data_IF_814807284292
#
_entry.id   IF_814807284292
#
_cell.length_a   1.000
_cell.length_b   1.000
_cell.length_c   1.000
_cell.angle_alpha   90.00
_cell.angle_beta   90.00
_cell.angle_gamma   90.00
#
_symmetry.space_group_name_H-M   'P 1'
#
loop_
_entity.id
_entity.type
_entity.pdbx_description
1 polymer ?
#
# COMPACT_ATOMS: atom_id res chain seq x y z
N UNK A 1 12.40 15.64 27.97
CA UNK A 1 11.69 16.04 29.31
C UNK A 1 10.34 15.75 29.38
N UNK A 2 10.27 14.59 30.22
CA UNK A 2 8.80 14.06 30.60
C UNK A 2 7.89 14.54 30.46
N UNK A 3 6.72 14.97 29.91
CA UNK A 3 5.68 15.44 29.61
C UNK A 3 5.10 15.57 31.06
N UNK A 4 4.59 15.96 31.56
CA UNK A 4 3.20 16.13 32.08
C UNK A 4 1.83 16.49 31.40
N UNK A 5 0.75 16.28 32.35
CA UNK A 5 -0.33 16.26 31.93
C UNK A 5 -0.95 17.31 31.08
N UNK A 6 -0.84 18.61 32.33
CA UNK A 6 -1.07 19.61 31.48
C UNK A 6 -0.30 20.07 30.26
N UNK A 7 0.60 19.89 29.83
CA UNK A 7 1.41 19.78 28.77
C UNK A 7 0.61 19.20 27.64
N UNK A 8 0.73 17.91 27.69
CA UNK A 8 -0.08 16.74 26.33
C UNK A 8 -1.20 17.22 26.33
N UNK A 9 -2.15 17.96 27.21
CA UNK A 9 -3.99 18.35 27.31
C UNK A 9 -3.31 19.56 26.50
N UNK A 10 -2.58 20.62 26.46
CA UNK A 10 -2.01 22.09 25.62
C UNK A 10 -1.84 21.67 24.34
N UNK A 11 -0.95 20.45 24.20
CA UNK A 11 -0.64 19.78 23.00
C UNK A 11 -1.98 19.41 21.54
N UNK A 12 -2.92 18.82 22.30
CA UNK A 12 -4.17 18.15 22.40
C UNK A 12 -4.89 19.60 21.57
N UNK A 13 -4.77 20.57 22.89
CA UNK A 13 -6.23 21.57 22.56
C UNK A 13 -5.58 22.29 21.03
N UNK A 14 -4.23 22.35 20.96
CA UNK A 14 -3.98 23.31 19.58
C UNK A 14 -4.35 23.10 18.51
N UNK A 15 -4.59 24.17 17.57
CA UNK A 15 -4.89 24.72 16.38
C UNK A 15 -4.10 23.84 15.32
N UNK A 16 -3.11 23.94 15.52
CA UNK A 16 -1.89 24.08 14.53
C UNK A 16 -2.05 22.14 14.43
N UNK A 17 -1.86 21.39 13.64
CA UNK A 17 -1.49 19.90 13.36
C UNK A 17 -0.13 19.84 13.58
N UNK A 18 0.64 19.15 14.19
CA UNK A 18 1.86 18.85 14.21
C UNK A 18 1.80 17.80 12.97
N UNK A 19 2.97 17.71 12.50
CA UNK A 19 3.90 16.58 11.51
C UNK A 19 3.84 15.18 11.89
N UNK A 20 5.03 15.62 13.34
CA UNK A 20 5.26 13.95 13.92
C UNK A 20 5.47 14.11 15.71
N UNK A 21 5.13 13.27 15.91
CA UNK A 21 4.89 13.10 17.93
C UNK A 21 5.26 11.48 18.20
N UNK A 22 6.23 11.85 18.93
CA UNK A 22 6.65 10.52 19.52
C UNK A 22 6.68 10.53 20.88
N UNK A 23 6.19 10.07 21.46
CA UNK A 23 5.91 9.68 22.99
C UNK A 23 6.43 8.67 23.69
N UNK A 24 7.52 8.41 25.37
CA UNK A 24 7.79 7.30 25.33
C UNK A 24 6.32 6.65 26.06
N UNK A 25 6.75 6.23 27.05
CA UNK A 25 5.78 5.60 28.12
C UNK A 25 5.42 6.47 28.73
N UNK A 26 3.56 6.55 28.60
CA UNK A 26 2.70 7.38 29.62
C UNK A 26 1.87 6.66 30.12
N UNK A 27 1.88 6.74 31.55
CA UNK A 27 1.30 6.18 33.05
C UNK A 27 -0.01 7.02 33.37
N UNK A 28 -0.75 5.90 33.91
CA UNK A 28 -1.98 6.83 34.43
C UNK A 28 -2.92 7.47 33.38
N UNK A 29 -3.35 8.18 33.86
CA UNK A 29 -5.06 8.93 33.23
C UNK A 29 -4.43 10.09 31.76
N UNK A 30 -3.27 9.76 31.48
CA UNK A 30 -2.72 10.43 30.67
C UNK A 30 -1.86 9.55 29.65
N UNK A 31 -2.13 7.84 29.72
CA UNK A 31 -1.80 6.95 29.04
C UNK A 31 -2.49 6.96 27.53
N UNK A 32 -3.86 7.71 27.11
CA UNK A 32 -4.86 7.67 26.12
C UNK A 32 -4.47 9.13 25.57
N UNK A 33 -4.06 10.04 25.80
CA UNK A 33 -4.01 11.58 25.97
C UNK A 33 -3.18 11.54 24.17
N UNK A 34 -2.17 11.38 24.13
CA UNK A 34 -1.50 11.28 22.64
C UNK A 34 -2.27 10.89 21.64
N UNK A 35 -3.38 9.80 21.59
CA UNK A 35 -4.00 9.24 20.62
C UNK A 35 -4.83 10.33 20.29
N UNK A 36 -5.19 11.28 20.93
CA UNK A 36 -6.33 12.66 20.85
C UNK A 36 -5.30 13.96 20.60
N UNK A 37 -4.15 14.08 20.12
CA UNK A 37 -3.30 14.93 19.80
C UNK A 37 -3.85 15.21 18.39
N UNK A 38 -3.46 16.23 17.93
CA UNK A 38 -4.24 16.67 16.45
C UNK A 38 -2.36 16.32 15.83
N UNK A 39 -1.88 15.57 15.27
CA UNK A 39 -0.86 15.00 14.50
C UNK A 39 -1.05 14.05 13.21
N UNK A 40 0.00 14.16 12.27
CA UNK A 40 -0.33 13.35 11.11
C UNK A 40 0.34 11.99 11.62
N UNK A 41 0.95 12.20 12.57
CA UNK A 41 1.82 11.28 12.62
C UNK A 41 1.86 10.91 13.99
N UNK A 42 1.69 9.32 14.81
CA UNK A 42 1.82 9.73 16.29
C UNK A 42 2.54 7.97 16.57
N UNK A 43 3.99 8.15 16.77
CA UNK A 43 4.66 6.72 17.84
C UNK A 43 4.57 7.13 19.53
N UNK A 44 3.90 5.95 19.75
CA UNK A 44 3.47 5.63 21.43
C UNK A 44 3.48 4.34 21.86
N UNK A 45 4.06 4.41 23.31
CA UNK A 45 3.83 3.26 24.22
C UNK A 45 3.01 3.26 24.86
N UNK A 46 1.79 2.41 25.02
CA UNK A 46 0.71 2.50 25.46
C UNK A 46 0.73 1.13 26.34
N UNK A 47 -0.02 1.17 27.85
CA UNK A 47 0.27 0.06 28.72
C UNK A 47 -1.71 -0.02 28.64
N UNK A 48 -1.76 -1.07 28.48
CA UNK A 48 -3.30 -1.44 28.44
C UNK A 48 -3.91 -1.34 29.56
N UNK A 49 -3.31 -1.87 30.59
CA UNK A 49 -3.86 -1.57 31.81
C UNK A 49 -4.76 -0.15 32.45
N UNK A 50 -3.91 1.18 31.80
CA UNK A 50 -4.43 2.37 31.97
C UNK A 50 -5.29 2.73 30.90
N UNK A 51 -5.91 1.91 30.02
CA UNK A 51 -6.56 2.09 28.97
C UNK A 51 -7.75 1.83 29.78
N UNK A 52 -8.88 1.99 30.41
CA UNK A 52 -10.26 1.71 30.45
C UNK A 52 -11.14 1.52 29.07
N UNK A 53 -12.09 0.95 29.11
CA UNK A 53 -12.72 0.67 27.83
C UNK A 53 -13.38 2.25 27.67
N UNK A 54 -14.18 2.38 28.94
CA UNK A 54 -15.13 3.91 28.70
C UNK A 54 -13.94 4.97 27.85
N UNK A 55 -12.86 4.99 28.63
CA UNK A 55 -12.11 5.96 27.86
C UNK A 55 -11.62 5.89 26.14
N UNK A 56 -11.75 4.37 25.94
CA UNK A 56 -11.63 4.04 24.31
C UNK A 56 -12.74 4.61 23.61
N UNK A 57 -13.91 4.36 23.93
CA UNK A 57 -15.01 4.64 23.32
C UNK A 57 -15.26 6.19 23.46
N UNK A 58 -14.94 6.95 24.30
CA UNK A 58 -14.70 8.38 23.87
C UNK A 58 -13.69 8.99 22.87
N UNK A 59 -12.63 8.24 23.05
CA UNK A 59 -10.84 8.65 22.75
C UNK A 59 -11.15 9.53 20.96
N UNK A 60 -10.96 10.56 21.33
CA UNK A 60 -11.01 11.49 19.11
C UNK A 60 -9.63 10.71 18.43
N UNK A 61 -9.48 9.94 18.12
CA UNK A 61 -7.96 9.24 17.27
C UNK A 61 -7.88 10.30 15.95
N UNK A 62 -6.99 11.14 16.10
CA UNK A 62 -6.96 12.18 15.10
C UNK A 62 -5.29 11.93 14.13
N UNK A 63 -4.85 10.99 13.86
CA UNK A 63 -3.76 10.64 13.42
C UNK A 63 -3.96 9.51 12.62
N UNK A 64 -3.08 9.96 11.07
CA UNK A 64 -3.34 9.19 10.07
C UNK A 64 -2.75 8.15 9.85
N UNK A 65 -1.62 8.48 11.00
CA UNK A 65 -0.27 7.40 11.06
C UNK A 65 -0.29 6.86 12.65
N UNK A 66 -0.24 5.44 12.85
CA UNK A 66 0.00 5.30 13.91
C UNK A 66 1.54 4.31 13.93
N UNK A 67 1.86 4.39 15.00
CA UNK A 67 3.23 3.57 15.35
C UNK A 67 2.79 3.49 16.75
N UNK A 68 2.23 2.37 17.42
CA UNK A 68 2.04 1.97 18.97
C UNK A 68 2.48 0.46 19.08
N UNK A 69 3.38 0.35 20.33
CA UNK A 69 3.71 -0.40 21.10
C UNK A 69 2.65 -0.77 22.25
N UNK A 70 2.01 -1.21 22.76
CA UNK A 70 1.24 -1.68 23.79
C UNK A 70 1.23 -2.60 24.54
N UNK A 71 1.89 -2.70 26.05
CA UNK A 71 1.66 -3.66 27.09
C UNK A 71 0.90 -4.33 27.31
N UNK A 72 0.43 -5.48 27.23
CA UNK A 72 -0.57 -6.34 27.36
C UNK A 72 -0.92 -6.89 29.52
N UNK A 73 0.30 -6.66 30.19
CA UNK A 73 1.20 -6.97 31.38
C UNK A 73 -0.22 -6.37 32.31
N UNK A 74 -0.62 -7.68 32.96
CA UNK A 74 -1.73 -7.47 34.16
C UNK A 74 -2.83 -6.88 33.53
N UNK A 75 -3.37 -7.35 32.66
CA UNK A 75 -4.88 -7.26 31.85
C UNK A 75 -5.24 -8.46 31.62
N UNK A 76 -5.99 -8.86 32.70
CA UNK A 76 -6.67 -10.00 32.34
C UNK A 76 -7.75 -10.12 31.32
N UNK A 77 -8.56 -8.75 30.90
CA UNK A 77 -9.02 -8.92 30.29
C UNK A 77 -8.80 -7.88 28.59
N UNK A 78 -7.57 -8.54 28.55
CA UNK A 78 -6.76 -7.65 26.93
C UNK A 78 -6.98 -7.64 25.98
N UNK A 79 -8.04 -8.96 25.32
CA UNK A 79 -8.81 -8.97 24.13
C UNK A 79 -10.05 -8.07 24.54
N UNK A 80 -10.98 -7.80 25.68
CA UNK A 80 -11.66 -6.53 25.42
C UNK A 80 -10.91 -5.60 25.49
N UNK A 81 -9.99 -4.92 25.70
CA UNK A 81 -9.37 -3.79 25.48
C UNK A 81 -8.80 -3.74 23.77
N UNK A 82 -8.63 -4.73 23.34
CA UNK A 82 -7.87 -5.02 21.85
C UNK A 82 -9.46 -4.79 20.70
N UNK A 83 -10.14 -5.49 21.41
CA UNK A 83 -11.63 -4.99 20.22
C UNK A 83 -11.89 -3.92 20.56
N UNK A 84 -12.00 -3.48 21.35
CA UNK A 84 -12.53 -1.71 21.96
C UNK A 84 -11.55 -0.85 21.25
N UNK A 85 -10.21 -1.06 21.31
CA UNK A 85 -9.01 -0.57 20.51
C UNK A 85 -9.48 -0.56 19.21
N UNK A 86 -9.49 -1.62 18.45
CA UNK A 86 -9.77 -1.62 17.25
C UNK A 86 -11.17 -0.94 16.57
N UNK A 87 -12.62 -1.57 17.09
CA UNK A 87 -13.58 -0.58 17.67
C UNK A 87 -13.67 0.71 17.35
N UNK A 88 -12.46 1.20 18.24
CA UNK A 88 -12.43 2.55 18.23
C UNK A 88 -11.55 3.37 16.79
N UNK A 89 -10.54 2.13 16.29
CA UNK A 89 -9.54 2.77 15.38
C UNK A 89 -10.68 2.56 13.72
N UNK A 90 -11.60 1.82 13.86
CA UNK A 90 -12.54 1.57 12.79
C UNK A 90 -13.47 2.90 12.93
N UNK A 91 -13.98 3.46 13.67
CA UNK A 91 -14.73 4.23 13.81
C UNK A 91 -13.79 6.19 12.88
N UNK A 92 -12.56 5.88 13.44
CA UNK A 92 -11.70 7.07 12.67
C UNK A 92 -11.64 7.33 11.32
N UNK A 93 -11.98 5.62 10.51
CA UNK A 93 -11.93 5.99 9.34
C UNK A 93 -11.22 6.62 8.16
N UNK A 94 -9.98 6.98 8.89
CA UNK A 94 -9.12 8.20 8.17
C UNK A 94 -7.29 7.54 8.36
N UNK A 95 -7.86 6.67 9.26
CA UNK A 95 -6.09 5.92 8.99
C UNK A 95 -5.47 5.84 7.77
N UNK A 96 -4.47 5.90 7.92
CA UNK A 96 -3.66 5.53 6.40
C UNK A 96 -2.25 4.51 6.87
N UNK A 97 -1.83 4.54 7.74
CA UNK A 97 -0.80 3.60 8.06
C UNK A 97 -1.18 3.07 9.67
N UNK A 98 -0.95 1.76 9.80
CA UNK A 98 -0.82 1.20 11.31
C UNK A 98 -0.01 0.05 11.24
N UNK A 99 1.02 0.47 12.34
CA UNK A 99 2.13 -0.07 12.86
C UNK A 99 1.82 -0.38 14.52
N UNK A 100 1.71 -1.97 14.76
CA UNK A 100 1.01 -1.85 15.96
C UNK A 100 1.69 -3.59 16.51
N UNK A 101 2.27 -3.20 17.32
CA UNK A 101 3.50 -4.28 18.64
C UNK A 101 2.48 -4.34 19.87
N UNK A 102 2.69 -5.78 20.08
CA UNK A 102 2.38 -5.93 21.62
C UNK A 102 3.32 -6.77 22.39
N UNK A 103 3.53 -6.49 23.58
CA UNK A 103 4.86 -7.07 24.40
C UNK A 103 4.14 -7.14 25.62
N UNK A 104 5.35 -7.99 26.33
CA UNK A 104 4.69 -8.19 28.36
C UNK A 104 6.44 -7.82 28.69
N UNK A 105 6.17 -7.02 29.91
CA UNK A 105 7.56 -6.50 30.78
C UNK A 105 7.85 -7.67 31.44
N UNK A 106 6.60 -7.81 31.44
CA UNK A 106 7.45 -9.61 32.49
C UNK A 106 7.15 -11.01 32.02
N UNK A 107 8.68 -11.04 31.63
CA UNK A 107 9.80 -11.48 30.73
C UNK A 107 9.30 -13.60 31.62
N UNK A 108 7.66 -13.66 32.53
CA UNK A 108 7.93 -15.14 32.92
C UNK A 108 6.67 -15.85 32.47
N UNK A 109 5.47 -14.74 31.65
CA UNK A 109 4.15 -15.54 31.57
C UNK A 109 3.88 -15.67 29.99
N UNK A 110 4.55 -16.66 29.70
CA UNK A 110 4.24 -17.33 28.22
C UNK A 110 2.36 -18.02 28.69
N UNK A 111 1.49 -16.77 28.67
CA UNK A 111 0.08 -17.25 28.60
C UNK A 111 -0.24 -17.66 27.13
N UNK A 112 -0.45 -19.25 27.36
CA UNK A 112 -1.25 -19.30 26.18
C UNK A 112 -2.81 -18.97 25.98
N UNK A 113 -2.86 -17.79 24.70
CA UNK A 113 -3.94 -17.43 24.78
C UNK A 113 -4.69 -18.42 23.87
N UNK A 114 -6.35 -18.11 24.94
CA UNK A 114 -7.24 -19.14 24.41
C UNK A 114 -7.47 -18.31 23.30
N UNK A 115 -7.78 -19.30 22.22
CA UNK A 115 -8.30 -19.43 20.96
C UNK A 115 -9.15 -18.77 20.56
N UNK A 116 -10.43 -18.84 21.17
CA UNK A 116 -12.22 -18.34 21.34
C UNK A 116 -11.75 -16.67 21.86
N UNK A 117 -10.98 -16.24 22.06
CA UNK A 117 -10.93 -14.94 22.61
C UNK A 117 -9.83 -13.67 21.03
N UNK A 118 -9.13 -14.96 21.17
CA UNK A 118 -8.30 -14.19 19.61
C UNK A 118 -9.75 -13.80 18.31
N UNK A 119 -10.59 -15.04 18.39
CA UNK A 119 -11.73 -14.74 17.17
C UNK A 119 -12.06 -13.52 16.85
N UNK A 120 -12.75 -12.66 18.25
CA UNK A 120 -13.41 -11.67 18.71
C UNK A 120 -12.58 -10.31 18.15
N UNK A 121 -11.18 -10.79 18.65
CA UNK A 121 -9.80 -9.49 18.21
C UNK A 121 -9.51 -9.37 16.89
N UNK A 122 -10.05 -10.80 16.10
CA UNK A 122 -9.42 -10.68 14.75
C UNK A 122 -10.67 -10.70 13.86
N UNK A 123 -12.27 -10.35 14.42
CA UNK A 123 -13.16 -9.50 13.70
C UNK A 123 -13.64 -8.38 14.18
N UNK A 124 -12.60 -7.47 14.92
CA UNK A 124 -12.85 -6.57 15.42
C UNK A 124 -11.72 -5.64 14.33
N UNK A 125 -10.52 -6.32 14.44
CA UNK A 125 -9.46 -6.46 13.22
C UNK A 125 -10.00 -5.84 11.55
N UNK A 126 -10.55 -6.95 11.19
CA UNK A 126 -11.57 -6.71 9.93
C UNK A 126 -12.45 -5.42 9.81
N UNK A 127 -12.75 -5.60 10.79
CA UNK A 127 -13.95 -4.12 10.81
C UNK A 127 -12.93 -3.11 10.85
N UNK A 128 -11.89 -2.71 11.35
CA UNK A 128 -10.81 -2.40 11.12
C UNK A 128 -10.63 -2.14 9.32
N UNK A 129 -10.19 -2.78 9.07
CA UNK A 129 -9.19 -2.44 7.68
C UNK A 129 -10.81 -2.20 6.95
N UNK A 130 -11.87 -2.76 6.65
CA UNK A 130 -13.35 -2.36 6.27
C UNK A 130 -13.22 -0.96 6.24
N UNK A 131 -13.61 -0.63 7.38
CA UNK A 131 -13.96 1.38 7.68
C UNK A 131 -12.53 1.75 7.29
N UNK A 132 -11.55 1.60 6.75
CA UNK A 132 -10.03 1.76 6.57
C UNK A 132 -9.94 1.95 5.40
N UNK A 133 -10.83 2.54 4.37
CA UNK A 133 -10.00 1.85 2.46
C UNK A 133 -9.49 2.59 2.33
N UNK A 134 -8.18 4.07 3.21
CA UNK A 134 -7.21 4.90 3.02
C UNK A 134 -6.19 3.78 3.58
N UNK A 135 -6.11 3.23 4.62
CA UNK A 135 -5.03 2.31 4.57
C UNK A 135 -4.16 2.19 3.85
N UNK A 136 -3.23 2.01 3.81
CA UNK A 136 -2.44 1.85 2.58
C UNK A 136 -1.30 0.71 3.54
N UNK A 137 -1.03 1.02 4.85
CA UNK A 137 0.31 0.15 5.17
C UNK A 137 -0.28 -0.54 6.72
N UNK A 138 0.08 -1.49 6.79
CA UNK A 138 -0.65 -2.45 8.06
C UNK A 138 0.38 -3.13 8.37
N UNK A 139 1.23 -2.96 9.41
CA UNK A 139 2.21 -3.78 10.20
C UNK A 139 2.33 -4.56 11.59
N UNK A 140 1.95 -5.87 11.49
CA UNK A 140 1.83 -6.22 12.71
C UNK A 140 2.86 -7.07 13.30
N UNK A 141 4.07 -6.87 13.40
CA UNK A 141 5.12 -7.05 13.33
C UNK A 141 5.15 -6.91 15.08
N UNK A 142 5.99 -7.32 15.87
CA UNK A 142 6.27 -7.57 16.96
C UNK A 142 4.69 -8.40 18.19
N UNK A 143 3.85 -8.79 17.29
CA UNK A 143 2.65 -9.64 17.80
C UNK A 143 2.62 -10.31 17.85
N UNK A 144 3.20 -11.70 17.03
CA UNK A 144 3.15 -13.16 16.51
C UNK A 144 3.53 -13.62 17.93
N UNK A 145 4.44 -13.65 18.92
CA UNK A 145 4.58 -14.27 20.22
C UNK A 145 3.13 -13.75 21.23
N UNK A 146 2.72 -13.02 21.10
CA UNK A 146 1.77 -12.20 21.97
C UNK A 146 0.30 -12.52 21.28
N UNK A 147 0.12 -12.98 20.21
CA UNK A 147 -1.34 -12.93 19.76
C UNK A 147 -1.79 -14.46 18.71
N UNK A 148 -0.77 -15.20 18.33
CA UNK A 148 -0.72 -16.56 17.96
C UNK A 148 -1.59 -16.77 16.56
N UNK A 149 -1.25 -15.53 15.83
CA UNK A 149 -2.30 -15.07 14.51
C UNK A 149 -2.12 -16.04 13.78
N UNK A 150 -1.54 -16.93 13.39
CA UNK A 150 -1.51 -18.25 12.32
C UNK A 150 -3.07 -18.68 12.38
N UNK A 151 -3.85 -18.89 13.33
CA UNK A 151 -4.91 -19.56 12.43
C UNK A 151 -5.93 -18.49 12.23
N UNK A 152 -5.55 -17.46 11.94
CA UNK A 152 -6.59 -16.55 12.07
C UNK A 152 -5.97 -15.53 10.65
N UNK A 153 -4.58 -15.64 10.31
CA UNK A 153 -3.70 -15.60 8.60
C UNK A 153 -4.78 -15.21 7.83
N UNK A 154 -5.24 -16.76 6.97
CA UNK A 154 -6.34 -16.94 6.37
C UNK A 154 -7.97 -15.75 6.03
N UNK A 155 -8.41 -15.34 7.62
CA UNK A 155 -9.40 -14.42 7.23
C UNK A 155 -8.75 -13.26 6.85
N UNK A 156 -8.01 -12.72 7.81
CA UNK A 156 -7.29 -11.65 7.15
C UNK A 156 -6.58 -11.86 5.74
N UNK A 157 -5.86 -12.49 5.36
CA UNK A 157 -5.44 -12.34 4.12
C UNK A 157 -6.64 -12.58 2.93
N UNK A 158 -7.95 -13.09 3.70
CA UNK A 158 -9.32 -13.18 2.11
C UNK A 158 -9.40 -11.87 3.05
N UNK A 159 -9.58 -11.01 3.75
CA UNK A 159 -10.08 -9.40 3.78
C UNK A 159 -9.18 -8.47 3.11
N UNK A 160 -7.67 -8.59 2.83
CA UNK A 160 -6.71 -8.48 2.12
C UNK A 160 -6.66 -8.32 0.82
N UNK A 161 -7.55 -9.10 0.47
CA UNK A 161 -7.64 -9.97 -0.81
C UNK A 161 -8.37 -8.76 -1.85
N UNK A 162 -9.43 -8.04 -1.01
CA UNK A 162 -10.78 -7.43 -1.90
C UNK A 162 -9.98 -5.45 -1.09
N UNK A 163 -8.87 -5.56 -0.19
CA UNK A 163 -8.88 -4.23 -0.19
C UNK A 163 -8.18 -3.05 -0.88
N UNK A 164 -8.85 -2.20 -1.35
CA UNK A 164 -8.27 -0.88 -2.29
C UNK A 164 -7.18 -0.17 -2.42
N UNK A 165 -7.17 -0.03 -0.84
CA UNK A 165 -5.99 0.55 -0.40
C UNK A 165 -4.92 0.36 0.06
N UNK A 166 -4.21 -1.10 0.98
CA UNK A 166 -3.12 -1.90 1.11
C UNK A 166 -2.60 -2.16 -0.01
N UNK A 167 -1.28 -1.62 0.37
CA UNK A 167 -0.01 -1.79 -0.39
C UNK A 167 0.92 -2.69 0.67
N UNK A 168 1.54 -2.38 1.93
CA UNK A 168 2.30 -2.95 2.46
C UNK A 168 1.34 -3.95 3.70
N UNK A 169 1.77 -4.98 3.90
CA UNK A 169 1.34 -5.80 5.00
C UNK A 169 2.74 -6.51 6.03
N UNK A 170 2.81 -6.23 6.63
CA UNK A 170 4.33 -6.74 7.85
C UNK A 170 3.40 -7.88 8.28
N UNK A 171 4.60 -8.70 8.77
CA UNK A 171 4.29 -9.93 9.61
C UNK A 171 5.64 -10.30 10.58
N UNK A 172 5.87 -11.19 11.66
CA UNK A 172 6.95 -11.41 12.17
C UNK A 172 7.75 -12.47 11.25
N UNK A 173 6.68 -14.12 11.44
CA UNK A 173 7.68 -14.63 10.75
C UNK A 173 6.00 -15.64 9.77
N UNK A 174 6.23 -15.91 8.83
CA UNK A 174 5.65 -16.49 7.97
C UNK A 174 4.92 -17.90 8.49
N UNK A 175 3.60 -18.29 8.40
CA UNK A 175 3.03 -19.51 8.77
C UNK A 175 3.69 -20.73 8.44
N UNK A 176 3.51 -21.73 9.51
CA UNK A 176 4.60 -23.00 9.05
C UNK A 176 3.38 -24.13 8.63
N UNK A 177 2.08 -23.40 8.81
CA UNK A 177 0.91 -24.45 8.39
C UNK A 177 0.56 -23.86 7.09
N UNK A 178 1.21 -23.15 6.21
CA UNK A 178 1.21 -23.04 4.64
C UNK A 178 2.29 -23.02 4.12
N UNK A 179 3.08 -24.06 4.23
CA UNK A 179 4.47 -24.62 3.90
C UNK A 179 4.82 -24.20 2.38
N UNK A 180 3.65 -24.35 1.05
CA UNK A 180 3.49 -24.23 -0.12
C UNK A 180 3.46 -22.98 -0.44
N UNK A 181 3.11 -21.39 0.48
CA UNK A 181 2.54 -20.06 0.70
C UNK A 181 1.42 -19.93 0.11
N UNK A 182 0.72 -21.29 -0.24
CA UNK A 182 -0.29 -21.06 -0.81
C UNK A 182 -1.90 -20.29 -0.88
N UNK A 183 -1.67 -19.61 0.73
CA UNK A 183 -2.79 -18.63 1.41
C UNK A 183 -1.84 -17.35 0.64
N UNK A 184 -0.72 -17.14 0.53
CA UNK A 184 -0.05 -15.82 -0.22
C UNK A 184 -0.29 -15.87 -1.39
N UNK A 185 0.16 -17.14 -2.56
CA UNK A 185 -0.13 -16.65 -3.75
C UNK A 185 -1.65 -16.27 -3.95
N UNK A 186 -1.93 -17.04 -3.22
CA UNK A 186 -4.28 -16.53 -3.63
C UNK A 186 -4.02 -15.02 -3.12
N UNK A 187 -3.39 -14.79 -2.29
CA UNK A 187 -3.37 -13.15 -2.10
C UNK A 187 -3.04 -12.02 -3.02
N UNK A 188 -1.40 -12.98 -3.66
CA UNK A 188 -1.16 -12.00 -4.06
C UNK A 188 -1.70 -11.96 -5.44
N UNK A 189 -2.47 -13.20 -6.33
CA UNK A 189 -2.94 -12.87 -7.32
C UNK A 189 -4.43 -12.14 -7.36
N UNK A 190 -5.19 -12.42 -5.70
CA UNK A 190 -6.50 -11.52 -6.17
C UNK A 190 -5.81 -9.63 -5.53
N UNK A 191 -4.96 -9.55 -5.07
CA UNK A 191 -4.32 -8.16 -4.91
C UNK A 191 -3.21 -8.02 -5.24
N UNK A 192 -3.09 -7.65 -6.65
CA UNK A 192 -1.28 -7.54 -7.12
C UNK A 192 -0.72 -6.16 -6.49
N UNK A 193 -1.30 -5.84 -6.12
CA UNK A 193 -0.92 -4.49 -5.20
C UNK A 193 -0.18 -4.24 -3.72
N UNK A 194 -0.78 -5.32 -3.40
CA UNK A 194 0.14 -5.50 -1.95
C UNK A 194 1.36 -6.38 -2.05
N UNK A 195 2.19 -5.94 -1.01
CA UNK A 195 3.60 -6.37 -0.52
C UNK A 195 3.70 -6.86 0.86
N UNK A 196 3.63 -8.31 0.71
CA UNK A 196 3.72 -9.20 2.20
C UNK A 196 5.24 -9.10 2.49
N UNK A 197 5.75 -8.36 3.73
CA UNK A 197 7.04 -8.51 4.06
C UNK A 197 7.31 -9.29 5.81
N UNK A 198 8.16 -9.72 5.91
CA UNK A 198 8.78 -9.84 7.28
C UNK A 198 9.05 -9.11 8.20
N UNK A 199 9.77 -9.61 9.23
CA UNK A 199 10.78 -8.57 10.09
C UNK A 199 11.86 -7.87 9.73
N UNK A 200 12.27 -8.43 8.58
CA UNK A 200 13.50 -8.11 7.70
C UNK A 200 13.27 -6.91 7.03
N UNK A 201 12.17 -7.02 6.37
CA UNK A 201 11.36 -5.89 5.60
C UNK A 201 11.34 -6.99 4.28
N UNK A 202 11.48 -8.04 3.78
CA UNK A 202 11.66 -9.12 2.85
C UNK A 202 11.65 -10.57 2.87
N UNK A 203 10.63 -10.83 2.51
CA UNK A 203 10.18 -12.63 2.31
C UNK A 203 10.96 -13.27 1.46
N UNK A 204 12.01 -13.59 1.87
CA UNK A 204 13.21 -14.18 1.03
C UNK A 204 12.48 -15.81 0.55
N UNK A 205 11.49 -15.63 -0.15
CA UNK A 205 11.08 -16.55 -0.78
C UNK A 205 11.15 -16.69 -2.65
N UNK A 206 12.21 -17.04 -3.53
CA UNK A 206 12.22 -17.33 -4.64
C UNK A 206 11.11 -17.22 -5.70
N UNK A 207 10.22 -18.15 -5.44
CA UNK A 207 8.78 -18.21 -5.56
C UNK A 207 7.62 -16.73 -5.78
N UNK A 208 7.97 -16.10 -4.03
CA UNK A 208 7.39 -14.79 -3.61
C UNK A 208 7.87 -14.05 -4.67
N UNK A 209 9.18 -13.72 -5.18
CA UNK A 209 9.91 -12.95 -5.82
C UNK A 209 9.05 -13.28 -7.15
N UNK A 210 9.09 -14.02 -7.74
CA UNK A 210 8.04 -14.21 -9.21
C UNK A 210 7.10 -13.07 -9.38
N UNK A 211 6.54 -13.83 -7.78
CA UNK A 211 4.72 -13.47 -7.86
C UNK A 211 4.99 -11.56 -7.80
N UNK A 212 5.97 -10.98 -7.03
CA UNK A 212 6.19 -9.60 -7.18
C UNK A 212 6.32 -8.93 -8.63
N UNK A 213 7.51 -9.82 -9.01
CA UNK A 213 7.78 -9.44 -10.46
C UNK A 213 6.67 -9.24 -11.69
N UNK A 214 6.19 -10.27 -11.20
CA UNK A 214 4.77 -10.45 -11.95
C UNK A 214 3.80 -9.11 -11.62
N UNK A 215 3.53 -8.75 -10.21
CA UNK A 215 2.32 -8.19 -9.56
C UNK A 215 3.28 -6.21 -9.80
N UNK A 216 4.42 -6.05 -10.11
CA UNK A 216 4.94 -4.91 -10.42
C UNK A 216 4.70 -4.51 -11.87
N UNK A 217 5.15 -5.44 -12.91
CA UNK A 217 4.72 -5.26 -14.50
C UNK A 217 3.24 -5.34 -14.93
N UNK A 218 2.37 -5.86 -13.83
CA UNK A 218 1.20 -5.55 -13.70
C UNK A 218 0.55 -4.11 -13.63
N UNK A 219 1.43 -3.74 -12.49
CA UNK A 219 1.06 -2.10 -11.70
C UNK A 219 1.60 -1.20 -12.90
N UNK A 220 2.51 -1.85 -13.47
CA UNK A 220 3.29 -0.81 -14.33
C UNK A 220 2.47 -0.50 -16.03
N UNK A 221 2.09 -2.01 -16.19
CA UNK A 221 1.11 -2.21 -17.43
C UNK A 221 -0.12 -1.25 -17.18
N UNK A 222 -0.68 -1.61 -15.90
CA UNK A 222 -2.16 -0.10 -15.59
C UNK A 222 -1.69 0.96 -15.74
N UNK A 223 -0.22 1.82 -15.25
CA UNK A 223 0.09 3.04 -15.22
C UNK A 223 0.26 3.36 -17.14
N UNK A 224 0.61 2.37 -17.61
CA UNK A 224 0.44 3.09 -19.55
C UNK A 224 -0.88 3.44 -19.77
N UNK A 225 -1.68 2.59 -18.99
CA UNK A 225 -3.08 3.59 -19.67
C UNK A 225 -3.63 4.33 -19.24
N UNK A 226 -2.27 5.40 -18.37
CA UNK A 226 -2.57 6.80 -17.94
C UNK A 226 -1.81 7.00 -19.28
N UNK A 227 -1.26 7.02 -20.36
CA UNK A 227 -0.33 7.61 -21.09
C UNK A 227 -1.08 8.27 -22.30
N UNK A 228 -0.03 8.77 -22.93
CA UNK A 228 -1.71 9.67 -24.12
C UNK A 228 -1.36 8.46 -25.31
N UNK A 229 -2.53 8.90 -26.03
CA UNK A 229 -3.15 7.94 -26.92
C UNK A 229 -2.13 7.27 -28.01
N UNK A 230 -1.41 8.43 -28.55
CA UNK A 230 -0.13 8.86 -29.53
C UNK A 230 0.92 7.90 -29.39
N UNK A 231 1.48 7.91 -27.64
CA UNK A 231 2.76 7.20 -27.09
C UNK A 231 2.18 5.76 -27.13
N UNK A 232 1.36 5.57 -26.26
CA UNK A 232 0.66 4.27 -25.97
C UNK A 232 0.62 3.01 -27.11
N UNK A 233 0.81 3.28 -28.29
CA UNK A 233 1.11 2.13 -29.46
C UNK A 233 2.31 1.78 -29.23
N UNK A 234 3.16 3.09 -29.15
CA UNK A 234 5.02 2.60 -29.88
C UNK A 234 5.32 2.02 -27.90
N UNK A 235 4.29 2.45 -26.98
CA UNK A 235 5.07 2.23 -25.84
C UNK A 235 5.07 0.38 -25.47
N UNK A 236 3.28 0.31 -25.97
CA UNK A 236 3.09 -1.35 -25.81
C UNK A 236 3.92 -2.04 -26.55
N UNK A 237 4.25 -1.75 -28.03
CA UNK A 237 5.03 -2.50 -28.89
C UNK A 237 6.26 -2.70 -28.45
N UNK A 238 7.23 -1.53 -28.21
CA UNK A 238 8.52 -1.21 -27.27
C UNK A 238 8.46 -2.36 -25.95
N UNK A 239 7.73 -2.30 -25.00
CA UNK A 239 7.40 -3.93 -23.84
C UNK A 239 7.22 -4.49 -24.23
N UNK A 240 6.62 -5.17 -25.47
CA UNK A 240 6.53 -6.99 -26.56
C UNK A 240 7.86 -6.83 -26.77
N UNK A 241 8.43 -6.05 -27.33
CA UNK A 241 9.91 -6.31 -28.34
C UNK A 241 10.85 -6.64 -27.23
N UNK A 242 11.08 -6.08 -26.63
CA UNK A 242 12.13 -5.69 -25.22
C UNK A 242 12.20 -6.31 -24.30
N UNK A 243 11.08 -7.86 -23.94
CA UNK A 243 11.24 -8.52 -22.99
C UNK A 243 11.58 -9.42 -23.58
N UNK A 244 13.17 -9.44 -23.19
CA UNK A 244 14.30 -10.49 -23.52
C UNK A 244 13.95 -11.88 -22.91
N UNK A 245 13.10 -11.56 -21.83
CA UNK A 245 12.87 -12.70 -21.23
C UNK A 245 11.15 -13.40 -21.60
N UNK A 246 11.22 -14.30 -22.03
CA UNK A 246 10.33 -15.56 -23.05
C UNK A 246 9.54 -15.82 -21.91
N UNK A 247 8.42 -14.54 -21.09
CA UNK A 247 7.36 -14.81 -19.70
C UNK A 247 6.44 -14.98 -20.45
N UNK A 248 5.45 -15.84 -20.89
CA UNK A 248 4.40 -15.96 -21.67
C UNK A 248 3.16 -15.07 -20.54
N UNK A 249 3.48 -15.49 -19.45
CA UNK A 249 2.44 -14.73 -18.40
C UNK A 249 2.22 -13.18 -18.36
N UNK A 250 3.58 -12.24 -18.62
CA UNK A 250 3.61 -11.04 -18.65
C UNK A 250 2.92 -10.26 -20.41
N UNK A 251 3.54 -11.23 -21.58
CA UNK A 251 2.91 -11.51 -22.66
C UNK A 251 1.43 -11.30 -22.53
N UNK A 252 0.75 -12.25 -22.15
CA UNK A 252 -0.49 -12.32 -21.88
C UNK A 252 -1.59 -11.25 -21.05
N UNK A 253 -0.60 -11.09 -19.63
CA UNK A 253 -0.86 -9.74 -19.13
C UNK A 253 -0.91 -8.01 -19.24
N UNK A 254 -0.24 -7.83 -20.31
CA UNK A 254 0.18 -7.00 -20.98
C UNK A 254 -0.83 -6.80 -22.14
N UNK A 255 -0.86 -7.45 -23.37
CA UNK A 255 -1.99 -8.06 -24.02
C UNK A 255 -3.44 -7.89 -23.50
N UNK A 256 -3.85 -8.37 -22.44
CA UNK A 256 -5.11 -8.11 -21.90
C UNK A 256 -5.54 -6.84 -21.34
N UNK A 257 -4.46 -6.16 -20.67
CA UNK A 257 -4.49 -4.53 -20.45
C UNK A 257 -4.54 -3.46 -21.60
N UNK A 258 -4.15 -4.23 -23.42
CA UNK A 258 -3.93 -2.99 -23.91
C UNK A 258 -4.66 -3.40 -25.24
N UNK A 259 -5.77 -4.26 -25.16
CA UNK A 259 -6.51 -5.05 -26.47
C UNK A 259 -6.82 -3.99 -27.36
N UNK A 260 -7.08 -3.04 -26.72
CA UNK A 260 -7.81 -1.71 -27.57
C UNK A 260 -6.40 -0.87 -28.48
N UNK A 261 -5.25 -1.18 -27.95
CA UNK A 261 -4.17 -0.58 -28.33
C UNK A 261 -3.08 -1.81 -29.53
N UNK A 262 -3.81 -2.58 -29.28
CA UNK A 262 -3.00 -3.55 -30.46
C UNK A 262 -4.29 -4.09 -31.38
N UNK A 263 -5.47 -3.65 -31.34
CA UNK A 263 -6.24 -3.44 -32.18
C UNK A 263 -5.51 -2.17 -33.29
N UNK A 264 -5.38 -1.27 -32.74
CA UNK A 264 -5.17 0.08 -33.49
C UNK A 264 -3.59 -0.31 -34.01
N UNK A 265 -2.70 -0.97 -33.35
CA UNK A 265 -1.51 -1.30 -34.16
C UNK A 265 -1.50 -2.57 -35.22
N UNK A 266 -2.65 -3.09 -35.48
CA UNK A 266 -3.10 -4.44 -36.57
C UNK A 266 -3.69 -3.07 -37.35
N UNK A 267 -4.30 -2.21 -37.15
CA UNK A 267 -5.35 -1.66 -38.04
C UNK A 267 -4.19 -0.67 -39.10
N UNK A 268 -2.95 0.30 -38.32
CA UNK A 268 -2.37 0.98 -38.88
C UNK A 268 -1.27 0.28 -39.99
N UNK A 269 -0.88 -1.01 -39.14
CA UNK A 269 -0.53 -2.08 -40.71
C UNK A 269 -0.88 -2.28 -41.68
N UNK A 270 -2.33 -2.87 -41.01
CA UNK A 270 -3.23 -3.23 -42.67
C UNK A 270 -3.37 -1.76 -43.66
N UNK A 271 -3.58 -0.65 -42.90
CA UNK A 271 -3.56 0.43 -43.84
C UNK A 271 -2.31 0.83 -45.15
N UNK A 272 -1.19 0.80 -44.44
CA UNK A 272 0.26 0.71 -44.70
C UNK A 272 0.39 -0.55 -45.72
N UNK A 273 0.05 -1.30 -45.64
CA UNK A 273 -0.08 -2.70 -46.67
C UNK A 273 -0.81 -2.34 -47.73
N UNK A 274 -2.11 -1.80 -47.86
CA UNK A 274 -2.79 -1.19 -49.13
C UNK A 274 -2.05 0.00 -49.88
N UNK A 275 -1.55 0.87 -49.13
CA UNK A 275 -0.97 2.17 -49.82
C UNK A 275 0.66 1.52 -50.33
N UNK A 276 0.91 0.46 -50.18
CA UNK A 276 2.28 0.18 -50.83
C UNK A 276 1.60 -0.62 -52.10
N UNK A 277 0.91 -1.70 -52.15
CA UNK A 277 0.50 -2.10 -53.50
C UNK A 277 -0.41 -1.43 -54.70
N UNK A 278 -0.76 0.11 -53.96
CA UNK A 278 -1.77 0.74 -54.86
C UNK A 278 -0.30 1.96 -56.15
N UNK A 279 0.84 1.80 -55.44
CA UNK A 279 2.03 2.05 -55.97
C UNK A 279 2.51 1.94 -57.53
N UNK A 280 2.24 0.24 -57.44
CA UNK A 280 2.70 -0.28 -58.51
C UNK A 280 2.20 -0.65 -59.80
N UNK A 281 0.97 0.32 -60.63
CA UNK A 281 0.63 -0.10 -61.43
C UNK A 281 0.70 1.81 -62.10
N UNK A 282 1.61 2.18 -63.48
CA UNK A 282 1.21 2.41 -63.82
C UNK A 282 2.69 3.32 -64.62
N UNK A 283 3.06 3.18 -65.61
CA UNK A 283 4.08 3.59 -66.64
C UNK A 283 3.55 5.19 -67.32
N UNK A 284 4.81 5.75 -67.17
CA UNK A 284 5.14 6.52 -68.44
C UNK A 284 4.08 7.92 -68.74
N UNK A 285 4.90 8.90 -68.51
CA UNK A 285 4.71 10.68 -69.81
C UNK A 285 3.88 11.55 -68.62
N UNK A 286 4.95 11.89 -68.50
CA UNK A 286 5.26 13.67 -68.83
C UNK A 286 5.76 14.68 -67.64
N UNK A 287 6.93 15.16 -67.94
CA UNK A 287 7.81 16.01 -67.54
C UNK A 287 6.97 17.50 -67.43
N UNK A 288 6.86 18.18 -65.70
CA UNK A 288 6.46 18.81 -66.12
C UNK A 288 7.34 19.55 -64.50
N UNK A 289 8.39 19.96 -64.29
CA UNK A 289 9.47 21.05 -63.12
C UNK A 289 8.47 22.05 -63.00
N UNK A 290 7.75 22.57 -61.88
CA UNK A 290 7.65 23.39 -61.42
C UNK A 290 8.52 23.63 -60.02
N UNK A 291 9.44 24.10 -59.83
CA UNK A 291 10.50 24.91 -58.63
C UNK A 291 9.97 25.99 -57.77
N UNK A 292 9.30 24.77 -56.47
CA UNK A 292 8.85 25.64 -55.12
C UNK A 292 9.40 26.56 -54.72
N UNK A 293 10.02 27.26 -54.34
CA UNK A 293 10.79 28.09 -53.25
C UNK A 293 10.34 28.09 -51.57
N UNK A 294 11.54 27.43 -51.38
CA UNK A 294 11.86 27.15 -49.85
C UNK A 294 11.77 28.73 -48.92
N UNK A 295 10.76 28.50 -47.92
CA UNK A 295 10.53 29.81 -47.30
C UNK A 295 11.25 28.93 -45.66
N UNK A 296 12.50 29.59 -45.23
CA UNK A 296 12.78 29.54 -43.75
C UNK A 296 11.60 30.73 -43.22
N UNK A 297 11.07 30.23 -42.18
CA UNK A 297 11.21 31.68 -41.51
C UNK A 297 12.30 31.61 -40.15
N UNK A 298 12.58 33.11 -40.04
CA UNK A 298 13.62 33.45 -39.06
C UNK A 298 13.71 33.23 -37.63
N UNK A 299 14.80 32.69 -37.54
CA UNK A 299 15.20 32.72 -35.93
C UNK A 299 14.99 34.37 -35.17
N UNK A 300 13.97 34.12 -33.98
CA UNK A 300 13.84 34.96 -33.15
C UNK A 300 15.22 34.51 -32.04
N UNK A 301 16.02 35.20 -31.55
CA UNK A 301 16.68 35.63 -30.85
C UNK A 301 15.84 36.45 -29.41
N UNK A 302 16.12 35.72 -28.67
CA UNK A 302 15.49 36.90 -27.10
C UNK A 302 16.76 36.29 -25.84
N UNK A 303 17.04 36.86 -25.43
CA UNK A 303 18.23 37.25 -23.95
C UNK A 303 17.17 36.55 -22.47
N UNK A 304 18.33 36.11 -21.98
CA UNK A 304 18.43 36.43 -20.58
C UNK A 304 17.70 36.85 -19.32
N UNK A 305 17.76 36.24 -17.99
CA UNK A 305 18.11 36.47 -16.85
C UNK A 305 18.67 36.12 -16.01
N UNK A 306 19.56 36.42 -15.43
CA UNK A 306 19.91 35.44 -13.84
C UNK A 306 19.35 36.52 -13.21
N UNK A 307 18.74 35.39 -11.71
CA UNK A 307 19.05 36.03 -10.45
C UNK A 307 19.03 34.96 -9.27
N UNK A 308 19.79 35.45 -8.54
CA UNK A 308 20.49 34.44 -7.39
C UNK A 308 18.95 34.82 -6.44
N UNK A 309 18.65 32.95 -5.78
CA UNK A 309 18.60 33.48 -3.96
C UNK A 309 18.72 32.07 -3.69
#
# INVERSE_FOLDING_TARGET
>A
MPFNRTGLEQLSSGRQTIDELGIGFLQDECALVPLSTKVNRLSCYLQARYGQRADLDVLAIAAKELELRIYLDSVPDWDVFLISFFNRLAQASHIEKLQLSLDFISAGFVEQYDVDRMSSVVDALISFLRSNSKLYHLDLCGTYGCLGWIPYLKHIFNELEGHQGIRFFAMDTYPSEDPDFSWLVKLLSRNRKIKVVDESGKLNVPEIERLYALSHFYCDSEELKKECCSLRPSLVALALIGNEVKDFQRYALMLSHHTDTLCELVQDVSQKATTTLGATNGPDGSEHRKRKMRMQPPRAAKRGARLDV
#
